data_IF_180963831209
#
_entry.id   IF_180963831209
#
_cell.length_a   1.000
_cell.length_b   1.000
_cell.length_c   1.000
_cell.angle_alpha   90.00
_cell.angle_beta   90.00
_cell.angle_gamma   90.00
#
_symmetry.space_group_name_H-M   'P 1'
#
loop_
_entity.id
_entity.type
_entity.pdbx_description
1 polymer ?
#
# COMPACT_ATOMS: atom_id res chain seq x y z
N UNK A 1 -2.53 4.16 1.90
CA UNK A 1 -0.99 3.59 1.88
C UNK A 1 -0.67 3.08 3.12
N UNK A 2 0.21 2.22 2.82
CA UNK A 2 0.99 1.69 4.19
C UNK A 2 2.33 2.16 4.43
N UNK A 3 2.54 3.45 4.67
CA UNK A 3 3.87 3.93 5.24
C UNK A 3 4.69 3.87 3.92
N UNK A 4 4.23 4.23 2.71
CA UNK A 4 5.20 3.36 1.47
C UNK A 4 4.69 3.73 0.10
N UNK A 5 5.28 3.23 -0.77
CA UNK A 5 4.99 3.11 -2.03
C UNK A 5 4.38 1.68 -2.42
N UNK A 6 2.90 1.38 -2.20
CA UNK A 6 2.60 -0.12 -2.29
C UNK A 6 3.15 -1.20 -3.51
N UNK A 7 3.11 0.07 -4.42
CA UNK A 7 3.14 -0.95 -5.56
C UNK A 7 4.67 -0.82 -6.05
N UNK A 8 5.22 -0.47 -5.37
CA UNK A 8 7.72 -1.29 -5.48
C UNK A 8 7.73 -1.60 -4.46
N UNK A 9 6.42 -2.54 -3.12
CA UNK A 9 6.96 -2.64 -1.75
C UNK A 9 8.02 -1.97 -0.92
N UNK A 10 7.96 -0.74 -1.12
CA UNK A 10 8.97 0.38 -0.52
C UNK A 10 8.04 0.71 0.89
N UNK A 11 8.61 0.80 1.70
CA UNK A 11 8.28 1.26 3.02
C UNK A 11 9.92 2.69 3.84
N UNK A 12 9.06 3.40 3.85
CA UNK A 12 9.73 4.35 4.95
C UNK A 12 10.11 4.01 5.91
N UNK A 13 11.25 4.03 6.69
CA UNK A 13 11.70 3.39 8.01
C UNK A 13 12.80 3.62 8.57
N UNK A 14 12.55 4.05 9.56
CA UNK A 14 14.09 4.41 10.26
C UNK A 14 15.52 3.79 10.33
N UNK A 15 16.29 4.07 10.46
CA UNK A 15 17.79 3.26 10.34
C UNK A 15 17.31 2.19 11.82
N UNK A 16 17.85 1.02 11.69
CA UNK A 16 18.39 0.38 12.48
C UNK A 16 19.54 0.24 13.49
N UNK A 17 20.27 -0.11 14.61
CA UNK A 17 21.06 -0.07 15.11
C UNK A 17 22.59 -0.03 14.34
N UNK A 18 22.36 -0.92 13.16
CA UNK A 18 23.46 -1.44 11.94
C UNK A 18 23.28 -0.21 10.89
N UNK A 19 22.50 0.62 11.13
CA UNK A 19 22.51 1.55 10.26
C UNK A 19 21.50 1.34 8.83
N UNK A 20 20.98 0.38 9.33
CA UNK A 20 20.43 0.20 7.82
C UNK A 20 18.94 0.39 7.84
N UNK A 21 18.35 0.69 6.86
CA UNK A 21 16.95 1.02 6.73
C UNK A 21 15.99 -0.10 6.56
N UNK A 22 15.84 -0.85 8.29
CA UNK A 22 15.00 -1.77 8.63
C UNK A 22 14.57 -1.52 9.65
N UNK A 23 14.63 -0.63 11.13
CA UNK A 23 13.90 0.30 11.72
C UNK A 23 12.50 -0.15 11.53
N UNK A 24 11.67 0.76 12.95
CA UNK A 24 10.14 1.08 12.83
C UNK A 24 9.75 1.69 11.71
N UNK A 25 8.71 1.66 10.98
CA UNK A 25 8.06 2.68 9.86
C UNK A 25 7.48 3.58 10.61
N UNK A 26 8.47 4.91 9.51
CA UNK A 26 7.58 6.06 9.78
C UNK A 26 6.70 6.83 9.44
N UNK A 27 5.97 6.98 10.56
CA UNK A 27 4.33 7.43 10.64
C UNK A 27 4.35 8.71 9.97
N UNK A 28 3.80 8.77 8.27
CA UNK A 28 3.64 9.76 7.58
C UNK A 28 1.86 10.69 7.64
N UNK A 29 2.14 11.69 8.17
CA UNK A 29 0.87 12.40 8.01
C UNK A 29 0.47 13.05 7.01
N UNK A 30 -0.06 11.99 5.86
CA UNK A 30 -0.86 12.56 4.17
C UNK A 30 -1.48 13.33 4.54
N UNK A 31 -2.29 14.00 5.50
CA UNK A 31 -3.33 14.96 5.54
C UNK A 31 -2.55 16.37 5.44
N UNK A 32 -1.70 16.33 6.27
CA UNK A 32 -0.19 17.61 6.64
C UNK A 32 0.45 17.61 5.41
N UNK A 33 0.81 16.44 4.52
CA UNK A 33 1.66 16.88 3.14
C UNK A 33 0.27 17.17 2.17
N UNK A 34 -0.83 16.59 2.63
CA UNK A 34 -1.92 17.41 1.37
C UNK A 34 -2.06 18.88 1.69
N UNK A 35 -2.14 19.25 2.98
CA UNK A 35 -2.29 20.61 3.41
C UNK A 35 -1.28 21.60 2.49
N UNK A 36 0.24 21.21 2.63
CA UNK A 36 0.89 21.64 1.93
C UNK A 36 1.01 21.90 0.06
N UNK A 37 0.29 20.82 -0.07
CA UNK A 37 -0.37 21.14 -1.82
C UNK A 37 -1.46 22.05 -1.61
N UNK A 38 -1.77 23.05 -0.64
CA UNK A 38 -3.47 23.59 -0.80
C UNK A 38 -4.76 22.25 -0.87
N UNK A 39 -4.68 21.62 -0.73
CA UNK A 39 -5.38 20.71 -0.71
C UNK A 39 -6.35 21.05 0.74
N UNK A 40 -7.96 20.56 0.67
CA UNK A 40 -8.68 20.55 1.99
C UNK A 40 -8.41 18.96 2.33
N UNK A 41 -8.06 18.53 3.65
CA UNK A 41 -7.46 17.58 4.15
C UNK A 41 -8.36 16.66 5.17
N UNK A 42 -8.38 15.83 5.41
CA UNK A 42 -9.45 14.43 6.70
C UNK A 42 -8.41 13.97 6.90
N UNK A 43 -8.34 13.71 8.33
CA UNK A 43 -7.70 12.36 8.60
C UNK A 43 -8.78 11.60 9.59
N UNK A 44 -8.71 10.89 9.22
CA UNK A 44 -9.57 9.72 9.52
C UNK A 44 -9.49 8.29 10.07
N UNK A 45 -10.21 7.27 11.00
CA UNK A 45 -9.97 6.59 11.95
C UNK A 45 -11.20 5.35 11.66
N UNK A 46 -12.38 6.15 11.75
CA UNK A 46 -13.42 5.56 11.45
C UNK A 46 -14.39 5.72 10.37
N UNK A 47 -15.58 4.45 10.22
CA UNK A 47 -16.16 4.63 9.55
C UNK A 47 -17.31 6.02 9.95
N UNK A 48 -18.16 6.18 10.87
CA UNK A 48 -18.71 7.79 10.83
C UNK A 48 -17.94 8.89 10.15
N UNK A 49 -15.96 8.65 10.83
CA UNK A 49 -15.62 9.94 10.62
C UNK A 49 -15.25 9.93 8.78
N UNK A 50 -15.35 8.65 8.31
CA UNK A 50 -15.14 8.93 6.77
C UNK A 50 -16.48 9.21 5.83
N UNK A 51 -17.85 9.39 6.73
CA UNK A 51 -19.30 8.94 5.87
C UNK A 51 -19.12 11.06 5.88
N UNK A 52 -18.68 11.56 7.35
CA UNK A 52 -18.72 13.00 7.36
C UNK A 52 -17.78 13.24 6.52
N UNK A 53 -16.62 13.15 6.37
CA UNK A 53 -15.51 13.95 5.31
C UNK A 53 -16.01 13.98 3.88
N UNK A 54 -16.44 12.08 3.74
CA UNK A 54 -17.39 12.50 2.09
C UNK A 54 -18.16 13.23 1.90
N UNK A 55 -19.36 13.42 2.85
CA UNK A 55 -19.98 14.23 2.86
C UNK A 55 -19.87 15.83 2.63
N UNK A 56 -18.60 16.26 3.44
CA UNK A 56 -18.41 17.84 3.40
C UNK A 56 -17.27 17.82 1.95
N UNK A 57 -16.34 17.06 1.81
CA UNK A 57 -15.49 16.98 0.75
C UNK A 57 -16.46 17.13 -0.85
N UNK A 58 -17.47 16.70 -0.96
CA UNK A 58 -17.98 16.73 -2.22
C UNK A 58 -18.78 18.07 -1.91
N UNK A 59 -18.53 18.93 -0.67
CA UNK A 59 -19.24 20.46 -0.99
C UNK A 59 -17.85 21.43 -1.46
N UNK A 60 -16.76 20.96 -1.73
CA UNK A 60 -15.01 21.81 -1.68
C UNK A 60 -15.37 21.69 -2.93
N UNK A 61 -14.83 22.89 -3.61
CA UNK A 61 -14.83 23.76 -4.72
C UNK A 61 -12.95 23.65 -4.87
N UNK A 62 -12.05 23.32 -3.98
CA UNK A 62 -11.08 22.29 -4.01
C UNK A 62 -10.85 21.31 -4.29
N UNK A 63 -9.38 20.59 -4.39
CA UNK A 63 -9.31 18.84 -4.46
C UNK A 63 -8.83 18.60 -3.12
N UNK A 64 -9.69 17.76 -2.89
CA UNK A 64 -9.75 17.00 -1.26
C UNK A 64 -8.95 15.55 -1.19
N UNK A 65 -8.07 15.89 0.26
CA UNK A 65 -7.82 14.28 0.49
C UNK A 65 -8.20 13.72 1.75
N UNK A 66 -8.19 12.47 1.48
CA UNK A 66 -8.99 11.73 2.86
C UNK A 66 -8.07 10.65 2.87
N UNK A 67 -7.39 11.27 3.81
CA UNK A 67 -5.61 10.30 5.11
C UNK A 67 -6.49 9.41 5.47
N UNK A 68 -7.68 7.92 5.52
CA UNK A 68 -7.92 7.06 6.06
C UNK A 68 -6.69 6.43 6.47
N UNK A 69 -6.60 6.14 8.04
CA UNK A 69 -5.58 5.46 8.77
C UNK A 69 -6.79 3.68 8.45
N UNK A 70 -5.74 3.19 8.01
CA UNK A 70 -6.23 1.66 8.04
C UNK A 70 -5.07 0.35 9.09
N UNK A 71 -5.19 -0.89 9.77
CA UNK A 71 -4.93 -1.73 10.16
C UNK A 71 -3.68 -1.70 9.18
N UNK A 72 -2.51 -1.58 9.28
CA UNK A 72 -1.16 -2.10 8.30
C UNK A 72 -0.83 -3.83 8.32
N UNK A 73 -0.85 -3.84 6.86
CA UNK A 73 -0.23 -5.26 6.56
C UNK A 73 -1.59 -6.43 6.50
N UNK A 74 -3.10 -6.02 6.78
CA UNK A 74 -4.13 -6.20 6.32
C UNK A 74 -4.26 -6.49 5.20
N UNK A 75 -4.90 -7.53 4.15
CA UNK A 75 -4.70 -7.69 2.81
C UNK A 75 -6.29 -8.67 2.46
N UNK A 76 -6.85 -8.37 1.49
CA UNK A 76 -8.00 -9.53 1.31
C UNK A 76 -7.17 -10.69 0.88
N UNK A 77 -8.06 -11.65 0.95
CA UNK A 77 -7.28 -13.12 0.25
C UNK A 77 -7.66 -12.94 -1.41
N UNK A 78 -8.05 -12.52 -1.88
CA UNK A 78 -9.06 -12.08 -3.52
C UNK A 78 -8.20 -11.60 -4.40
N UNK A 79 -6.97 -10.95 -4.47
CA UNK A 79 -5.88 -10.67 -4.77
C UNK A 79 -4.53 -11.77 -5.55
N UNK A 80 -5.19 -13.10 -5.44
CA UNK A 80 -3.88 -14.01 -5.76
C UNK A 80 -3.94 -13.84 -7.33
N UNK A 81 -4.55 -12.85 -8.16
CA UNK A 81 -4.14 -12.83 -9.79
C UNK A 81 -2.87 -11.85 -9.80
N UNK A 82 -2.79 -10.91 -8.94
CA UNK A 82 -2.01 -9.58 -9.14
C UNK A 82 -0.48 -9.58 -9.05
N UNK A 83 0.13 -10.82 -8.47
CA UNK A 83 1.31 -11.16 -8.20
C UNK A 83 1.95 -11.83 -10.08
N UNK A 84 1.45 -11.48 -11.07
CA UNK A 84 1.56 -11.49 -12.39
C UNK A 84 2.57 -10.79 -12.83
N UNK A 85 3.71 -10.18 -11.97
CA UNK A 85 4.61 -9.62 -12.09
C UNK A 85 5.60 -10.69 -12.59
N UNK A 86 6.68 -9.86 -12.94
CA UNK A 86 7.74 -10.24 -13.68
C UNK A 86 8.25 -11.05 -12.85
N UNK A 87 8.52 -12.44 -12.45
CA UNK A 87 9.74 -12.97 -11.75
C UNK A 87 10.70 -13.52 -12.48
N UNK A 88 11.84 -13.78 -12.04
CA UNK A 88 13.10 -14.26 -12.56
C UNK A 88 12.81 -16.18 -12.63
N UNK A 89 12.80 -16.39 -14.04
CA UNK A 89 12.56 -17.64 -14.37
C UNK A 89 13.79 -18.82 -13.97
N UNK A 90 15.04 -18.29 -14.06
CA UNK A 90 15.92 -19.08 -13.57
C UNK A 90 16.71 -17.92 -12.49
N UNK A 91 17.23 -19.08 -11.01
CA UNK A 91 18.18 -18.38 -10.46
C UNK A 91 18.79 -19.63 -9.38
N UNK A 92 19.85 -18.83 -8.96
CA UNK A 92 20.48 -20.03 -8.22
C UNK A 92 19.60 -19.78 -6.68
N UNK A 93 19.18 -18.97 -6.51
CA UNK A 93 18.40 -18.85 -5.15
C UNK A 93 17.13 -20.06 -4.87
N UNK A 94 17.40 -21.04 -4.05
CA UNK A 94 16.32 -21.89 -4.08
C UNK A 94 14.43 -20.99 -3.94
N UNK A 95 14.83 -19.95 -2.97
CA UNK A 95 13.40 -19.35 -2.72
C UNK A 95 12.77 -18.15 -3.69
N UNK A 96 13.86 -18.09 -4.94
CA UNK A 96 13.27 -17.35 -5.90
C UNK A 96 12.81 -18.43 -7.05
N UNK A 97 13.05 -19.69 -7.29
CA UNK A 97 12.70 -20.95 -7.69
C UNK A 97 11.21 -20.80 -7.22
N UNK A 98 11.01 -21.14 -5.80
CA UNK A 98 9.55 -21.75 -5.17
C UNK A 98 8.75 -20.45 -5.67
N UNK A 99 9.17 -19.43 -5.81
CA UNK A 99 7.97 -17.96 -6.10
C UNK A 99 8.00 -18.22 -7.44
N UNK A 100 8.91 -18.56 -8.62
CA UNK A 100 8.49 -18.79 -10.29
C UNK A 100 7.44 -19.76 -9.95
N UNK A 101 7.68 -21.22 -9.46
CA UNK A 101 6.50 -22.36 -9.58
C UNK A 101 5.40 -21.65 -8.97
N UNK A 102 4.92 -20.66 -7.92
CA UNK A 102 3.78 -20.43 -7.47
C UNK A 102 3.63 -19.54 -8.36
N UNK A 103 4.39 -18.50 -9.39
CA UNK A 103 3.38 -17.68 -10.08
C UNK A 103 2.85 -18.44 -11.18
N UNK A 104 3.52 -19.76 -11.75
CA UNK A 104 3.42 -20.47 -12.58
C UNK A 104 1.76 -21.16 -12.33
N UNK A 105 1.84 -21.57 -11.41
CA UNK A 105 0.70 -22.64 -10.61
C UNK A 105 -0.72 -21.36 -10.60
N UNK A 106 -0.05 -20.12 -10.29
CA UNK A 106 -1.65 -19.39 -10.26
C UNK A 106 -1.92 -19.00 -11.59
N UNK A 107 -0.98 -19.01 -12.16
CA UNK A 107 -1.17 -18.41 -13.73
C UNK A 107 -2.21 -19.95 -14.12
N UNK A 108 -1.72 -20.94 -14.30
CA UNK A 108 -2.33 -22.07 -14.60
C UNK A 108 -3.88 -22.11 -14.21
N UNK A 109 -4.15 -21.85 -13.09
CA UNK A 109 -5.30 -21.69 -12.63
C UNK A 109 -6.18 -20.50 -12.12
N UNK A 110 -5.63 -19.28 -12.96
CA UNK A 110 -5.88 -18.14 -13.44
C UNK A 110 -7.44 -18.56 -14.37
N UNK A 111 -8.68 -17.73 -14.39
CA UNK A 111 -9.35 -18.03 -15.54
C UNK A 111 -9.12 -16.99 -16.60
N UNK A 112 -9.31 -17.46 -17.66
CA UNK A 112 -9.17 -17.09 -18.47
C UNK A 112 -10.72 -16.02 -19.03
N UNK A 113 -10.10 -15.15 -19.56
CA UNK A 113 -11.93 -14.51 -19.52
C UNK A 113 -11.46 -14.16 -21.18
#
# INVERSE_FOLDING_TARGET
MNHGVGSLATEFRYRDEKNEIKGDLIPVDYAKVGEGYGLKTYSVRTIKELEEALIDAKKQDVATLIDLKVIPKTMTDGYKSWWNVGIATTSEKESVRKACEGVLEGRANARQY
#
